data_IF_330535556710
#
_entry.id   IF_330535556710
#
_cell.length_a   1.000
_cell.length_b   1.000
_cell.length_c   1.000
_cell.angle_alpha   90.00
_cell.angle_beta   90.00
_cell.angle_gamma   90.00
#
_symmetry.space_group_name_H-M   'P 1'
#
loop_
_entity.id
_entity.type
_entity.pdbx_description
1 polymer ?
#
# COMPACT_ATOMS: atom_id res chain seq x y z
N UNK A 1 76.34 -25.68 -5.11
CA UNK A 1 75.98 -25.50 -6.84
C UNK A 1 74.97 -26.67 -7.17
N UNK A 2 74.49 -27.58 -7.13
CA UNK A 2 73.40 -28.62 -7.41
C UNK A 2 72.54 -27.85 -6.79
N UNK A 3 71.82 -27.38 -5.77
CA UNK A 3 70.40 -26.81 -5.44
C UNK A 3 70.14 -25.86 -5.71
N UNK A 4 71.48 -24.75 -5.83
CA UNK A 4 70.93 -23.09 -7.06
C UNK A 4 70.16 -23.71 -8.19
N UNK A 5 70.77 -24.56 -8.90
CA UNK A 5 70.75 -25.01 -10.70
C UNK A 5 68.74 -26.14 -10.42
N UNK A 6 68.60 -26.45 -9.60
CA UNK A 6 67.31 -27.19 -9.76
C UNK A 6 65.76 -25.93 -9.24
N UNK A 7 66.37 -25.04 -8.19
CA UNK A 7 65.89 -23.36 -8.25
C UNK A 7 65.28 -23.02 -9.20
N UNK A 8 66.70 -22.73 -9.99
CA UNK A 8 66.67 -21.97 -11.47
C UNK A 8 65.86 -23.06 -12.14
N UNK A 9 65.91 -24.14 -12.26
CA UNK A 9 65.09 -25.27 -13.17
C UNK A 9 63.60 -25.11 -12.51
N UNK A 10 63.46 -25.32 -11.30
CA UNK A 10 61.74 -25.21 -10.85
C UNK A 10 60.90 -23.75 -11.44
N UNK A 11 61.86 -22.13 -11.06
CA UNK A 11 61.18 -21.02 -11.61
C UNK A 11 61.57 -21.08 -12.83
N UNK A 12 62.21 -21.26 -13.62
CA UNK A 12 62.54 -21.45 -15.58
C UNK A 12 61.30 -22.49 -16.10
N UNK A 13 60.71 -23.20 -14.97
CA UNK A 13 59.28 -24.05 -15.70
C UNK A 13 58.18 -23.28 -14.81
N UNK A 14 58.35 -22.39 -13.84
CA UNK A 14 57.11 -21.62 -13.55
C UNK A 14 57.15 -20.46 -14.65
N UNK A 15 58.09 -19.87 -14.93
CA UNK A 15 58.02 -18.57 -16.29
C UNK A 15 57.79 -19.15 -17.46
N UNK A 16 58.09 -20.40 -18.34
CA UNK A 16 56.80 -20.87 -19.12
C UNK A 16 55.69 -21.20 -18.82
N UNK A 17 55.35 -20.61 -17.92
CA UNK A 17 53.72 -20.89 -17.60
C UNK A 17 52.87 -19.51 -17.32
N UNK A 18 53.40 -18.44 -18.08
CA UNK A 18 52.90 -17.38 -18.26
C UNK A 18 51.68 -17.04 -18.71
N UNK A 19 51.01 -17.92 -19.24
CA UNK A 19 49.12 -18.28 -19.77
C UNK A 19 49.03 -19.41 -18.99
N UNK A 20 48.54 -19.08 -17.83
CA UNK A 20 47.85 -20.06 -16.60
C UNK A 20 46.95 -21.14 -17.19
N UNK A 21 47.06 -21.61 -18.33
CA UNK A 21 45.94 -22.45 -18.12
C UNK A 21 45.68 -23.46 -17.04
N UNK A 22 44.71 -23.33 -16.71
CA UNK A 22 44.01 -23.87 -15.49
C UNK A 22 44.00 -25.07 -16.03
N UNK A 23 44.79 -25.74 -15.08
CA UNK A 23 44.72 -27.45 -14.79
C UNK A 23 43.76 -28.05 -15.00
N UNK A 24 43.55 -29.30 -15.64
CA UNK A 24 42.00 -29.92 -15.89
C UNK A 24 41.43 -30.41 -14.30
N UNK A 25 42.59 -30.54 -13.57
CA UNK A 25 42.86 -30.93 -12.10
C UNK A 25 41.96 -29.79 -11.62
N UNK A 26 42.47 -28.65 -11.55
CA UNK A 26 42.09 -27.34 -10.86
C UNK A 26 40.96 -27.36 -11.77
N UNK A 27 39.94 -27.09 -12.78
CA UNK A 27 39.22 -27.02 -13.33
C UNK A 27 37.83 -27.69 -12.63
N UNK A 28 38.59 -29.05 -12.54
CA UNK A 28 37.00 -30.15 -11.76
C UNK A 28 37.10 -29.47 -10.35
N UNK A 29 38.03 -29.51 -9.68
CA UNK A 29 38.07 -28.91 -8.40
C UNK A 29 37.10 -27.97 -8.03
N UNK A 30 37.27 -26.93 -8.54
CA UNK A 30 36.33 -25.38 -9.19
C UNK A 30 35.18 -25.57 -9.52
N UNK A 31 34.47 -26.71 -9.89
CA UNK A 31 33.59 -27.46 -10.78
C UNK A 31 32.98 -28.04 -9.62
N UNK A 32 32.97 -28.55 -8.80
CA UNK A 32 32.75 -29.06 -7.92
C UNK A 32 32.72 -28.36 -7.12
N UNK A 33 33.18 -27.41 -6.44
CA UNK A 33 32.86 -26.15 -5.41
C UNK A 33 31.50 -25.46 -5.92
N UNK A 34 31.70 -25.21 -7.60
CA UNK A 34 30.46 -24.36 -7.82
C UNK A 34 29.22 -25.38 -8.12
N UNK A 35 29.35 -26.90 -8.29
CA UNK A 35 28.09 -27.61 -8.03
C UNK A 35 27.28 -27.59 -6.82
N UNK A 36 28.54 -27.45 -5.63
CA UNK A 36 27.78 -27.34 -4.09
C UNK A 36 27.47 -26.19 -3.48
N UNK A 37 27.99 -24.99 -4.03
CA UNK A 37 27.59 -23.86 -4.08
C UNK A 37 25.53 -23.53 -4.51
N UNK A 38 26.02 -23.84 -5.86
CA UNK A 38 24.23 -24.04 -6.37
C UNK A 38 23.43 -24.45 -5.76
N UNK A 39 23.94 -25.88 -5.33
CA UNK A 39 23.29 -27.13 -5.12
C UNK A 39 22.83 -26.15 -3.52
N UNK A 40 23.31 -25.87 -2.59
CA UNK A 40 22.77 -24.60 -1.47
C UNK A 40 22.33 -24.20 -1.54
N UNK A 41 22.39 -23.43 -2.16
CA UNK A 41 21.77 -21.83 -2.54
C UNK A 41 20.33 -22.44 -2.92
N UNK A 42 19.94 -23.38 -3.97
CA UNK A 42 18.84 -24.03 -4.51
C UNK A 42 18.07 -24.27 -3.82
N UNK A 43 18.56 -24.63 -2.50
CA UNK A 43 18.01 -26.04 -1.43
C UNK A 43 17.59 -25.13 -0.08
N UNK A 44 18.17 -23.29 -0.25
CA UNK A 44 17.60 -22.68 0.86
C UNK A 44 16.58 -21.58 0.51
N UNK A 45 16.03 -21.31 -0.41
CA UNK A 45 15.25 -20.62 -0.81
C UNK A 45 13.48 -20.92 -1.00
N UNK A 46 12.93 -20.17 -0.84
CA UNK A 46 10.85 -20.49 -0.13
C UNK A 46 10.36 -20.61 -1.97
N UNK A 47 8.89 -21.63 -1.15
CA UNK A 47 8.44 -22.04 -2.59
C UNK A 47 7.74 -21.07 -3.33
N UNK A 48 7.77 -19.61 -3.74
CA UNK A 48 7.59 -18.88 -4.52
C UNK A 48 7.81 -18.32 -5.31
N UNK A 49 9.33 -18.03 -5.04
CA UNK A 49 10.51 -17.28 -6.04
C UNK A 49 11.13 -18.82 -7.47
N UNK A 50 10.66 -19.87 -6.90
CA UNK A 50 11.05 -21.08 -7.19
C UNK A 50 11.36 -21.53 -8.62
N UNK A 51 10.38 -20.69 -9.31
CA UNK A 51 10.80 -21.68 -10.95
C UNK A 51 11.77 -21.09 -11.71
N UNK A 52 11.99 -19.47 -11.72
CA UNK A 52 13.48 -18.92 -12.20
C UNK A 52 14.57 -19.40 -11.71
N UNK A 53 14.83 -19.27 -10.28
CA UNK A 53 16.08 -19.73 -9.35
C UNK A 53 16.21 -21.11 -9.73
N UNK A 54 15.07 -22.09 -9.53
CA UNK A 54 15.47 -23.26 -9.23
C UNK A 54 16.23 -23.78 -11.64
N UNK A 55 15.30 -23.23 -12.18
CA UNK A 55 15.33 -23.59 -13.49
C UNK A 55 16.82 -22.97 -13.70
N UNK A 56 16.87 -21.54 -13.30
CA UNK A 56 18.58 -21.44 -13.96
C UNK A 56 19.81 -22.14 -12.79
N UNK A 57 19.68 -21.85 -11.51
CA UNK A 57 20.25 -23.25 -10.80
C UNK A 57 20.55 -25.16 -11.14
N UNK A 58 19.17 -24.78 -11.67
CA UNK A 58 19.97 -26.43 -12.99
C UNK A 58 20.49 -26.55 -13.61
N UNK A 59 20.37 -25.35 -14.53
CA UNK A 59 21.26 -25.40 -15.80
C UNK A 59 22.44 -25.15 -15.83
N UNK A 60 22.97 -24.14 -14.81
CA UNK A 60 24.30 -24.09 -14.14
C UNK A 60 24.94 -25.84 -13.89
N UNK A 61 24.27 -26.50 -13.04
CA UNK A 61 24.38 -27.83 -12.43
C UNK A 61 24.49 -28.63 -13.88
N UNK A 62 24.12 -28.54 -14.69
CA UNK A 62 24.02 -29.30 -16.33
C UNK A 62 25.03 -29.24 -17.06
N UNK A 63 25.18 -27.33 -17.04
CA UNK A 63 26.36 -27.09 -17.79
C UNK A 63 28.11 -27.64 -17.16
N UNK A 64 28.15 -27.22 -15.74
CA UNK A 64 29.22 -27.81 -14.49
C UNK A 64 29.68 -29.19 -14.90
N UNK A 65 28.13 -30.27 -15.21
CA UNK A 65 28.67 -31.64 -14.58
C UNK A 65 29.13 -32.46 -16.62
N UNK A 66 28.16 -31.49 -17.42
CA UNK A 66 29.26 -32.11 -18.75
C UNK A 66 30.73 -31.00 -19.32
N UNK A 67 31.14 -30.36 -17.96
CA UNK A 67 32.09 -29.43 -18.55
C UNK A 67 32.74 -30.50 -17.77
N UNK A 68 32.53 -30.81 -17.06
CA UNK A 68 33.55 -31.82 -15.84
C UNK A 68 33.56 -33.36 -17.22
N UNK A 69 32.65 -33.73 -17.41
CA UNK A 69 32.50 -34.86 -17.97
C UNK A 69 33.85 -34.44 -19.77
N UNK A 70 33.12 -33.50 -20.33
CA UNK A 70 34.36 -33.08 -21.45
C UNK A 70 35.87 -33.29 -20.83
N UNK A 71 35.86 -32.37 -20.06
CA UNK A 71 37.38 -32.23 -19.47
C UNK A 71 37.98 -33.68 -19.15
N UNK A 72 37.17 -34.34 -18.77
CA UNK A 72 37.76 -36.11 -18.31
C UNK A 72 37.89 -36.56 -19.31
N UNK A 73 37.70 -36.66 -20.48
CA UNK A 73 37.48 -37.29 -21.25
C UNK A 73 38.24 -36.80 -22.65
N UNK A 74 38.93 -35.32 -22.00
CA UNK A 74 39.55 -34.86 -23.00
C UNK A 74 41.30 -34.44 -22.22
N UNK A 75 41.28 -34.87 -20.75
CA UNK A 75 42.46 -35.48 -20.24
C UNK A 75 43.46 -36.38 -20.41
N UNK A 76 44.13 -36.02 -21.42
CA UNK A 76 45.59 -36.15 -21.50
C UNK A 76 45.97 -36.45 -23.47
N UNK A 77 44.62 -36.02 -24.14
CA UNK A 77 44.67 -36.34 -25.74
C UNK A 77 43.87 -34.91 -25.86
N UNK A 78 44.35 -33.83 -26.31
CA UNK A 78 43.20 -32.39 -27.14
C UNK A 78 44.31 -31.74 -27.48
N UNK A 79 44.21 -31.19 -28.93
CA UNK A 79 44.39 -29.82 -29.65
C UNK A 79 44.03 -28.81 -28.72
N UNK A 80 44.76 -27.15 -29.47
CA UNK A 80 44.81 -25.87 -28.39
C UNK A 80 43.30 -25.10 -28.60
N UNK A 81 42.71 -25.56 -29.68
CA UNK A 81 41.66 -24.71 -29.85
C UNK A 81 40.34 -25.93 -28.70
N UNK A 82 40.61 -26.65 -28.52
CA UNK A 82 39.59 -27.53 -27.59
C UNK A 82 39.39 -27.19 -26.37
N UNK A 83 40.80 -26.35 -25.84
CA UNK A 83 41.56 -26.36 -24.51
C UNK A 83 41.15 -24.78 -24.53
N UNK A 84 41.36 -23.97 -25.53
CA UNK A 84 40.39 -22.53 -25.23
C UNK A 84 38.96 -22.05 -25.49
N UNK A 85 38.00 -23.21 -26.06
CA UNK A 85 36.99 -23.71 -26.05
C UNK A 85 36.22 -23.93 -24.51
N UNK A 86 37.10 -25.00 -23.71
CA UNK A 86 37.12 -25.08 -22.27
C UNK A 86 37.27 -23.99 -21.43
N UNK A 87 37.89 -23.24 -21.78
CA UNK A 87 39.06 -22.38 -20.74
C UNK A 87 37.85 -20.71 -20.51
N UNK A 88 37.39 -20.70 -21.99
CA UNK A 88 36.00 -19.84 -22.30
C UNK A 88 34.90 -19.91 -21.33
N UNK A 89 34.50 -21.54 -21.52
CA UNK A 89 33.29 -21.99 -20.92
C UNK A 89 33.46 -21.64 -19.67
N UNK A 90 34.63 -22.34 -18.86
CA UNK A 90 34.69 -22.30 -17.84
C UNK A 90 34.86 -21.13 -16.79
N UNK A 91 35.34 -19.86 -17.33
CA UNK A 91 35.35 -18.93 -16.95
C UNK A 91 33.93 -18.39 -17.25
N UNK A 92 33.24 -18.86 -18.13
CA UNK A 92 31.86 -17.97 -17.98
C UNK A 92 30.87 -18.83 -16.89
N UNK A 93 31.07 -19.65 -16.64
CA UNK A 93 30.08 -20.68 -15.76
C UNK A 93 30.26 -20.37 -14.12
N UNK A 94 31.78 -19.61 -14.25
CA UNK A 94 32.73 -19.35 -12.79
C UNK A 94 31.82 -17.98 -12.97
N UNK A 95 31.93 -16.72 -13.77
CA UNK A 95 31.34 -15.51 -13.75
C UNK A 95 29.58 -15.50 -13.61
N UNK A 96 29.24 -16.72 -14.37
CA UNK A 96 27.30 -16.64 -14.28
C UNK A 96 27.28 -17.63 -12.70
N UNK A 97 28.12 -18.61 -11.61
CA UNK A 97 27.96 -18.71 -10.57
C UNK A 97 27.98 -17.63 -9.89
N UNK A 98 29.37 -16.85 -9.73
CA UNK A 98 29.27 -15.59 -8.82
C UNK A 98 28.20 -14.46 -9.22
N UNK A 99 27.72 -14.57 -10.43
CA UNK A 99 26.40 -13.30 -10.66
C UNK A 99 25.43 -14.39 -9.68
N UNK A 100 25.02 -15.51 -9.77
CA UNK A 100 23.81 -16.01 -9.15
C UNK A 100 24.16 -15.95 -7.53
N UNK A 101 24.96 -16.19 -6.77
CA UNK A 101 25.32 -16.00 -5.75
C UNK A 101 25.04 -14.42 -5.17
N UNK A 102 25.36 -13.18 -6.01
CA UNK A 102 25.65 -12.05 -5.45
C UNK A 102 23.82 -11.77 -5.42
N UNK A 103 23.23 -12.32 -6.26
CA UNK A 103 22.02 -12.08 -6.65
C UNK A 103 20.66 -12.47 -5.76
N UNK A 104 21.36 -13.68 -5.37
CA UNK A 104 20.74 -14.00 -3.93
C UNK A 104 20.56 -13.87 -3.02
N UNK A 105 21.40 -13.55 -2.75
CA UNK A 105 21.93 -12.78 -1.58
C UNK A 105 21.63 -11.17 -1.08
N UNK A 106 21.81 -10.61 -2.47
CA UNK A 106 21.25 -9.14 -2.20
C UNK A 106 20.31 -8.30 -3.57
N UNK A 107 20.13 -9.01 -4.31
CA UNK A 107 19.28 -8.65 -5.51
C UNK A 107 17.97 -9.26 -6.44
N UNK A 108 17.61 -10.13 -5.40
CA UNK A 108 16.68 -11.05 -6.29
C UNK A 108 15.73 -10.37 -7.02
N UNK A 109 15.16 -9.03 -7.53
CA UNK A 109 14.70 -8.49 -8.89
C UNK A 109 15.47 -8.84 -9.91
N UNK A 110 16.68 -9.01 -10.36
CA UNK A 110 17.34 -8.91 -11.35
C UNK A 110 17.76 -10.53 -11.77
N UNK A 111 17.29 -11.41 -11.04
CA UNK A 111 16.99 -13.01 -11.86
C UNK A 111 16.92 -13.00 -13.17
N UNK A 112 15.92 -12.59 -13.87
CA UNK A 112 16.16 -12.38 -15.11
C UNK A 112 16.66 -12.33 -16.12
N UNK A 113 17.84 -11.48 -15.95
CA UNK A 113 18.71 -11.01 -17.07
C UNK A 113 19.99 -11.82 -16.52
N UNK A 114 20.22 -12.98 -15.26
CA UNK A 114 20.75 -13.87 -15.42
C UNK A 114 20.54 -15.23 -15.89
N UNK A 115 18.84 -15.62 -15.69
CA UNK A 115 18.15 -16.64 -16.32
C UNK A 115 18.25 -16.69 -17.76
N UNK A 116 18.51 -15.28 -18.84
CA UNK A 116 18.51 -15.22 -19.85
C UNK A 116 20.29 -15.61 -20.43
N UNK A 117 20.94 -14.93 -19.73
CA UNK A 117 22.50 -15.05 -19.69
C UNK A 117 22.81 -16.19 -19.54
N UNK A 118 22.33 -17.22 -18.50
CA UNK A 118 22.36 -18.43 -18.17
C UNK A 118 21.97 -19.69 -19.64
N UNK A 119 21.22 -18.95 -19.78
CA UNK A 119 20.61 -19.41 -20.82
C UNK A 119 20.76 -19.85 -22.20
N UNK A 120 21.65 -18.54 -22.51
CA UNK A 120 22.14 -17.71 -23.73
C UNK A 120 23.87 -18.64 -23.56
N UNK A 121 24.41 -18.73 -22.75
CA UNK A 121 25.05 -19.86 -22.47
C UNK A 121 25.75 -20.78 -22.46
N UNK A 122 24.74 -21.67 -22.21
CA UNK A 122 23.65 -23.20 -22.35
C UNK A 122 23.96 -23.61 -23.39
N UNK A 123 22.83 -22.64 -24.10
CA UNK A 123 22.49 -22.55 -25.88
C UNK A 123 23.41 -22.79 -26.85
N UNK A 124 25.34 -22.15 -26.08
CA UNK A 124 26.26 -21.47 -27.19
C UNK A 124 26.90 -22.95 -26.81
N UNK A 125 26.97 -23.69 -25.56
CA UNK A 125 27.63 -24.75 -25.15
C UNK A 125 27.17 -26.36 -25.85
N UNK A 126 25.57 -25.76 -26.76
CA UNK A 126 25.20 -27.21 -27.18
C UNK A 126 24.92 -27.03 -28.36
N UNK A 127 25.94 -27.06 -29.05
CA UNK A 127 25.75 -27.72 -30.72
C UNK A 127 24.90 -28.24 -31.29
N UNK A 128 23.68 -28.29 -30.83
CA UNK A 128 22.88 -29.12 -30.89
C UNK A 128 21.45 -27.68 -31.23
N UNK A 129 20.89 -27.56 -32.27
CA UNK A 129 19.77 -26.84 -32.62
C UNK A 129 18.67 -26.37 -31.39
N UNK A 130 18.62 -24.73 -31.31
CA UNK A 130 18.47 -24.11 -29.75
C UNK A 130 16.87 -24.42 -30.17
N UNK A 131 16.40 -24.80 -28.83
CA UNK A 131 15.11 -25.31 -28.56
C UNK A 131 14.66 -23.90 -27.64
N UNK A 132 13.13 -23.27 -28.23
CA UNK A 132 12.56 -22.46 -27.20
C UNK A 132 12.03 -22.46 -25.75
N UNK A 133 12.57 -21.89 -24.65
CA UNK A 133 12.69 -22.18 -23.65
C UNK A 133 11.91 -21.20 -22.82
N UNK A 134 10.61 -20.74 -21.69
CA UNK A 134 10.33 -19.76 -20.69
C UNK A 134 11.33 -19.97 -19.66
N UNK A 135 11.86 -18.67 -19.17
CA UNK A 135 12.02 -18.51 -17.30
C UNK A 135 11.04 -18.04 -16.81
N UNK A 136 10.16 -17.21 -17.60
CA UNK A 136 9.34 -16.28 -16.81
C UNK A 136 7.72 -16.04 -17.24
N UNK A 137 6.70 -16.19 -16.62
CA UNK A 137 5.39 -15.30 -17.36
C UNK A 137 5.37 -14.37 -16.52
N UNK A 138 5.14 -13.34 -16.75
CA UNK A 138 4.31 -11.89 -16.39
C UNK A 138 3.37 -11.63 -17.04
N UNK A 139 2.33 -12.04 -16.19
CA UNK A 139 1.05 -12.12 -16.76
C UNK A 139 0.25 -11.68 -15.31
N UNK A 140 -0.85 -10.52 -15.57
CA UNK A 140 -1.48 -9.99 -14.63
C UNK A 140 -2.99 -11.26 -14.80
N UNK A 141 -3.82 -11.06 -13.03
CA UNK A 141 -4.91 -11.92 -12.86
C UNK A 141 -5.94 -11.17 -14.04
N UNK A 142 -6.26 -12.27 -14.85
CA UNK A 142 -7.75 -11.60 -15.58
C UNK A 142 -8.91 -11.42 -14.19
N UNK A 143 -9.36 -9.89 -15.02
CA UNK A 143 -10.37 -9.37 -14.22
C UNK A 143 -12.06 -9.31 -15.04
N UNK A 144 -12.49 -10.25 -14.57
CA UNK A 144 -14.36 -10.58 -14.68
C UNK A 144 -15.04 -9.50 -15.17
N UNK A 145 -15.42 -9.36 -16.39
CA UNK A 145 -16.69 -8.41 -16.67
C UNK A 145 -16.08 -6.49 -17.13
N UNK A 146 -14.41 -6.91 -16.79
CA UNK A 146 -14.05 -6.08 -17.23
C UNK A 146 -13.49 -5.87 -18.84
N UNK A 147 -13.59 -5.01 -19.40
CA UNK A 147 -13.06 -5.06 -21.19
C UNK A 147 -12.00 -4.09 -21.34
N UNK A 148 -11.23 -4.48 -20.97
CA UNK A 148 -9.73 -4.01 -21.72
C UNK A 148 -8.53 -4.88 -22.08
N UNK A 149 -7.42 -4.19 -22.88
CA UNK A 149 -6.45 -5.06 -23.32
C UNK A 149 -5.86 -5.73 -22.15
N UNK A 150 -5.75 -7.36 -22.55
CA UNK A 150 -5.04 -8.00 -21.56
C UNK A 150 -3.61 -8.44 -21.93
N UNK A 151 -2.76 -7.96 -21.02
CA UNK A 151 -1.48 -8.02 -21.74
C UNK A 151 -0.79 -9.20 -21.16
N UNK A 152 -0.17 -9.74 -21.64
CA UNK A 152 0.94 -11.30 -21.22
C UNK A 152 2.16 -11.19 -21.76
N UNK A 153 3.43 -10.93 -20.73
CA UNK A 153 4.66 -10.70 -21.40
C UNK A 153 5.25 -12.06 -20.83
N UNK A 154 5.79 -12.92 -21.90
CA UNK A 154 6.73 -13.90 -21.43
C UNK A 154 8.42 -13.50 -21.61
N UNK A 155 8.66 -14.46 -21.20
CA UNK A 155 10.39 -13.94 -21.28
C UNK A 155 11.27 -15.33 -21.05
N UNK A 156 12.11 -14.90 -21.96
CA UNK A 156 13.05 -17.13 -21.93
C UNK A 156 14.21 -16.58 -23.28
N UNK A 157 14.01 -17.61 -23.79
CA UNK A 157 15.48 -17.26 -25.22
C UNK A 157 14.67 -18.24 -26.49
N UNK A 158 15.80 -17.65 -27.61
CA UNK A 158 15.13 -18.90 -28.76
C UNK A 158 14.12 -18.39 -29.15
N UNK A 159 13.03 -17.65 -29.19
CA UNK A 159 11.64 -17.38 -29.49
C UNK A 159 11.97 -17.47 -31.07
N UNK A 160 12.50 -16.41 -31.41
CA UNK A 160 12.78 -15.82 -32.90
C UNK A 160 13.02 -17.47 -33.82
N UNK A 161 13.26 -18.10 -33.56
CA UNK A 161 13.84 -19.27 -34.14
C UNK A 161 12.32 -20.28 -34.40
N UNK A 162 11.24 -19.90 -33.34
CA UNK A 162 9.73 -21.18 -33.58
C UNK A 162 9.30 -20.38 -34.95
N UNK A 163 9.14 -21.47 -35.87
CA UNK A 163 7.99 -21.07 -37.37
C UNK A 163 6.83 -20.61 -36.96
N UNK A 164 6.08 -21.11 -35.50
CA UNK A 164 5.07 -21.04 -35.03
C UNK A 164 4.95 -20.89 -33.60
N UNK A 165 4.11 -19.39 -32.97
CA UNK A 165 3.98 -19.16 -31.72
C UNK A 165 2.54 -19.18 -31.22
N UNK A 166 2.28 -19.46 -30.28
CA UNK A 166 0.79 -19.01 -30.21
C UNK A 166 0.46 -19.56 -28.27
N UNK A 167 -0.23 -18.65 -27.36
CA UNK A 167 -0.71 -18.70 -26.35
C UNK A 167 -2.60 -19.41 -26.95
N UNK A 168 -2.45 -20.35 -25.92
CA UNK A 168 -4.11 -21.04 -26.32
C UNK A 168 -4.49 -20.58 -24.64
N UNK A 169 -5.64 -19.99 -24.39
CA UNK A 169 -6.54 -19.96 -23.74
C UNK A 169 -7.70 -20.48 -24.03
N UNK A 170 -8.32 -21.82 -22.67
CA UNK A 170 -9.83 -22.26 -22.99
C UNK A 170 -10.00 -22.76 -24.43
N UNK A 171 -8.70 -23.40 -24.89
CA UNK A 171 -9.15 -23.66 -26.48
C UNK A 171 -8.73 -22.81 -27.90
N UNK A 172 -8.78 -21.14 -27.47
CA UNK A 172 -8.38 -20.59 -28.32
C UNK A 172 -7.60 -20.05 -28.61
N UNK A 173 -6.69 -20.22 -29.89
CA UNK A 173 -5.29 -19.68 -30.32
C UNK A 173 -5.17 -18.02 -30.14
N UNK A 174 -3.88 -17.35 -29.53
CA UNK A 174 -3.78 -15.85 -29.60
C UNK A 174 -2.18 -15.89 -30.02
N UNK A 175 -1.66 -15.51 -30.92
CA UNK A 175 -0.69 -14.87 -31.54
C UNK A 175 0.30 -13.68 -30.72
N UNK A 176 1.35 -13.24 -30.97
CA UNK A 176 1.98 -12.54 -30.15
C UNK A 176 2.06 -11.03 -30.73
N UNK A 177 2.01 -9.81 -30.57
CA UNK A 177 1.92 -8.58 -31.16
C UNK A 177 3.51 -8.28 -31.51
N UNK A 178 4.46 -8.96 -30.33
CA UNK A 178 5.96 -8.92 -30.51
C UNK A 178 6.35 -10.01 -30.11
N UNK A 179 7.60 -10.75 -31.03
CA UNK A 179 8.39 -11.71 -30.71
C UNK A 179 9.91 -11.25 -30.99
N UNK A 180 10.57 -11.52 -30.27
CA UNK A 180 12.22 -11.17 -30.19
C UNK A 180 12.59 -12.63 -29.37
N UNK A 181 13.90 -12.52 -29.38
CA UNK A 181 14.85 -13.40 -28.99
C UNK A 181 14.35 -14.35 -27.76
N UNK A 182 14.00 -12.89 -26.75
CA UNK A 182 14.29 -13.08 -25.35
C UNK A 182 12.64 -12.86 -24.81
N UNK A 183 11.83 -12.15 -25.44
CA UNK A 183 10.46 -12.13 -25.40
C UNK A 183 9.52 -11.83 -26.28
N UNK A 184 8.15 -12.20 -25.83
CA UNK A 184 7.11 -12.44 -26.38
C UNK A 184 5.99 -11.43 -25.49
N UNK A 185 5.35 -10.96 -26.83
CA UNK A 185 4.15 -10.00 -25.94
C UNK A 185 3.20 -10.10 -26.69
N UNK A 186 2.23 -10.60 -25.68
CA UNK A 186 0.43 -11.11 -26.53
C UNK A 186 -0.41 -9.72 -25.84
N UNK A 187 -0.87 -9.08 -26.59
CA UNK A 187 -1.88 -8.38 -26.35
C UNK A 187 -3.49 -9.15 -26.87
N UNK A 188 -3.95 -9.55 -25.57
CA UNK A 188 -5.58 -9.87 -26.24
C UNK A 188 -6.45 -9.03 -25.43
N UNK A 189 -7.66 -9.17 -26.46
CA UNK A 189 -9.07 -8.16 -26.58
C UNK A 189 -9.92 -9.31 -24.86
N UNK A 190 -9.32 -9.00 -23.63
CA UNK A 190 -10.41 -9.17 -22.89
C UNK A 190 -11.75 -9.84 -23.11
N UNK A 191 -12.93 -9.28 -23.56
CA UNK A 191 -13.52 -10.28 -24.27
C UNK A 191 -13.72 -11.56 -25.05
N UNK A 192 -12.75 -11.30 -25.88
CA UNK A 192 -12.52 -12.49 -26.44
C UNK A 192 -12.57 -14.25 -25.87
N UNK A 193 -11.77 -13.92 -24.08
CA UNK A 193 -11.48 -14.63 -23.28
C UNK A 193 -12.69 -14.80 -22.38
N UNK A 194 -13.64 -16.28 -23.30
CA UNK A 194 -14.91 -16.52 -21.88
C UNK A 194 -14.93 -17.10 -21.24
N UNK A 195 -14.76 -16.41 -19.72
CA UNK A 195 -14.75 -17.44 -18.10
C UNK A 195 -15.70 -18.35 -18.40
N UNK A 196 -15.47 -19.73 -18.03
CA UNK A 196 -16.55 -20.85 -17.23
C UNK A 196 -16.88 -20.16 -15.96
N UNK A 197 -17.84 -19.87 -15.58
CA UNK A 197 -18.59 -19.29 -14.43
C UNK A 197 -18.02 -20.00 -13.08
N UNK A 198 -17.87 -20.71 -13.19
CA UNK A 198 -17.75 -21.78 -11.91
C UNK A 198 -15.47 -21.76 -11.81
N UNK A 199 -14.77 -21.73 -12.94
CA UNK A 199 -13.47 -21.46 -12.83
C UNK A 199 -12.92 -20.10 -11.91
N UNK A 200 -12.11 -20.11 -10.62
CA UNK A 200 -10.77 -19.41 -10.52
C UNK A 200 -10.01 -18.86 -10.90
N UNK A 201 -9.30 -19.63 -12.02
CA UNK A 201 -8.40 -19.93 -12.92
C UNK A 201 -8.63 -20.52 -14.45
N UNK A 202 -7.86 -19.84 -15.14
CA UNK A 202 -7.94 -20.12 -16.63
C UNK A 202 -6.40 -21.34 -16.90
N UNK A 203 -6.98 -22.45 -17.06
CA UNK A 203 -5.34 -23.15 -17.70
C UNK A 203 -5.09 -22.80 -19.06
N UNK A 204 -4.02 -21.90 -19.30
CA UNK A 204 -3.29 -21.68 -20.21
C UNK A 204 -1.94 -22.28 -21.07
N UNK A 205 -1.60 -22.40 -22.00
CA UNK A 205 -0.38 -22.96 -22.30
C UNK A 205 0.19 -21.97 -23.41
N UNK A 206 1.99 -22.09 -23.63
CA UNK A 206 1.94 -21.80 -25.22
C UNK A 206 2.39 -22.42 -25.99
N UNK A 207 2.61 -22.72 -26.96
CA UNK A 207 2.64 -23.76 -27.91
C UNK A 207 3.94 -23.65 -28.65
N UNK A 208 4.95 -23.96 -29.33
CA UNK A 208 5.98 -23.60 -29.82
C UNK A 208 5.99 -24.86 -30.62
N UNK A 209 6.34 -24.38 -32.47
CA UNK A 209 6.16 -24.83 -33.63
C UNK A 209 7.66 -24.60 -33.59
N UNK A 210 8.46 -25.63 -33.74
CA UNK A 210 10.13 -25.38 -34.39
C UNK A 210 10.66 -26.72 -35.23
N UNK A 211 11.90 -26.74 -35.86
CA UNK A 211 12.09 -27.40 -36.70
C UNK A 211 13.68 -28.07 -36.02
N UNK A 212 13.96 -28.84 -35.19
CA UNK A 212 15.15 -29.45 -34.71
C UNK A 212 15.64 -30.80 -35.33
N UNK A 213 17.08 -30.79 -35.55
CA UNK A 213 17.94 -31.62 -35.60
C UNK A 213 18.45 -31.79 -37.50
N UNK A 214 19.56 -32.04 -37.63
CA UNK A 214 19.99 -32.45 -39.31
C UNK A 214 18.81 -32.13 -40.36
N UNK A 215 17.65 -32.90 -39.80
CA UNK A 215 16.54 -33.43 -40.81
C UNK A 215 15.33 -32.30 -40.71
N UNK A 216 15.69 -31.23 -39.63
CA UNK A 216 14.78 -30.14 -39.49
C UNK A 216 13.59 -30.94 -39.51
N UNK A 217 13.16 -31.70 -38.50
CA UNK A 217 11.98 -32.65 -38.24
C UNK A 217 11.40 -31.35 -37.16
N UNK A 218 9.60 -31.50 -38.21
CA UNK A 218 8.75 -30.44 -36.85
C UNK A 218 8.57 -31.08 -35.64
N UNK A 219 8.81 -30.04 -34.59
CA UNK A 219 8.75 -30.40 -33.57
C UNK A 219 7.68 -29.61 -32.12
N UNK A 220 6.80 -29.81 -31.94
CA UNK A 220 6.16 -28.80 -30.93
C UNK A 220 6.65 -29.17 -29.51
N UNK A 221 6.17 -27.98 -28.82
CA UNK A 221 6.92 -27.99 -27.36
C UNK A 221 5.56 -27.19 -26.66
N UNK A 222 4.91 -27.67 -25.56
CA UNK A 222 3.60 -26.86 -24.75
C UNK A 222 3.99 -26.63 -23.98
N UNK A 223 3.96 -25.27 -23.00
CA UNK A 223 4.75 -25.04 -21.51
C UNK A 223 2.85 -24.49 -21.45
N UNK A 224 2.88 -25.54 -20.19
CA UNK A 224 1.71 -24.44 -19.43
C UNK A 224 1.47 -23.79 -18.25
N UNK A 225 0.79 -22.52 -17.69
CA UNK A 225 0.78 -22.00 -17.16
C UNK A 225 -0.39 -21.91 -16.77
N UNK A 226 -0.89 -20.93 -15.01
CA UNK A 226 -2.64 -20.61 -14.76
C UNK A 226 -2.11 -19.11 -14.81
N UNK A 227 -3.54 -19.06 -15.33
CA UNK A 227 -4.49 -17.37 -15.51
C UNK A 227 -5.02 -17.32 -14.07
N UNK A 228 -4.81 -16.53 -12.62
CA UNK A 228 -5.87 -16.25 -11.51
C UNK A 228 -7.39 -15.70 -12.59
N UNK A 229 -7.96 -15.71 -11.85
CA UNK A 229 -9.36 -14.98 -12.31
C UNK A 229 -9.87 -14.17 -11.09
N UNK A 230 -10.08 -12.79 -11.10
CA UNK A 230 -10.41 -12.32 -9.98
C UNK A 230 -11.71 -11.31 -10.80
N UNK A 231 -13.00 -11.09 -9.91
CA UNK A 231 -14.16 -10.02 -9.71
C UNK A 231 -13.47 -8.99 -9.81
N UNK A 232 -14.51 -8.05 -10.74
CA UNK A 232 -14.53 -6.98 -11.10
C UNK A 232 -14.86 -5.82 -9.21
N UNK A 233 -15.88 -7.25 -9.11
CA UNK A 233 -16.06 -6.15 -7.46
C UNK A 233 -15.32 -7.35 -6.96
N UNK A 234 -14.58 -6.79 -5.18
CA UNK A 234 -14.04 -7.94 -4.90
C UNK A 234 -14.45 -8.09 -3.56
N UNK A 235 -15.44 -7.11 -3.39
CA UNK A 235 -16.29 -6.62 -1.74
C UNK A 235 -17.08 -5.07 -1.13
N UNK A 236 -17.25 -5.39 -0.49
CA UNK A 236 -17.95 -4.05 0.00
C UNK A 236 -17.32 -3.66 1.24
N UNK A 237 -16.89 -1.95 1.35
CA UNK A 237 -16.03 -1.47 2.32
C UNK A 237 -16.81 -0.45 3.63
N UNK A 238 -17.17 -0.82 4.78
CA UNK A 238 -18.21 0.10 5.69
C UNK A 238 -16.87 0.73 6.64
N UNK A 239 -16.60 2.51 6.58
CA UNK A 239 -15.89 3.53 6.83
C UNK A 239 -16.59 3.65 8.42
N UNK A 240 -15.61 3.14 10.07
CA UNK A 240 -15.68 3.45 10.84
C UNK A 240 -15.49 4.33 11.47
N UNK A 241 -15.85 5.55 11.92
CA UNK A 241 -15.38 6.63 12.65
C UNK A 241 -15.63 7.38 13.81
N UNK A 242 -14.46 7.99 14.43
CA UNK A 242 -15.51 9.01 15.37
C UNK A 242 -15.04 10.45 15.26
N UNK A 243 -15.86 11.42 15.35
CA UNK A 243 -16.38 12.33 15.88
C UNK A 243 -16.59 13.29 16.88
N UNK A 244 -15.67 14.17 17.55
CA UNK A 244 -15.90 15.33 18.85
C UNK A 244 -17.02 16.16 17.98
N UNK A 245 -18.02 15.62 18.89
CA UNK A 245 -19.19 17.37 18.69
C UNK A 245 -19.04 17.65 19.71
N UNK A 246 -19.78 19.16 19.62
CA UNK A 246 -19.86 19.92 20.69
C UNK A 246 -21.27 20.25 21.13
N UNK A 247 -21.37 19.85 22.55
CA UNK A 247 -22.58 20.03 23.46
C UNK A 247 -22.35 20.80 24.75
N UNK A 248 -23.85 21.94 24.25
CA UNK A 248 -24.09 22.71 25.24
C UNK A 248 -24.22 22.12 26.71
N UNK A 249 -23.00 22.01 27.94
CA UNK A 249 -23.39 21.78 29.15
C UNK A 249 -23.76 22.88 29.98
N UNK A 250 -25.16 22.89 30.65
CA UNK A 250 -25.77 23.84 31.08
C UNK A 250 -25.15 23.47 32.90
N UNK A 251 -24.91 25.07 33.46
CA UNK A 251 -25.27 25.19 34.91
C UNK A 251 -26.74 24.52 35.20
N UNK A 252 -26.57 24.62 36.94
CA UNK A 252 -27.98 24.96 37.42
C UNK A 252 -28.17 26.37 37.78
N UNK A 253 -29.91 26.85 37.45
CA UNK A 253 -30.62 27.98 37.86
C UNK A 253 -29.37 28.94 38.42
N UNK A 254 -28.69 30.13 38.18
CA UNK A 254 -28.02 30.84 38.98
C UNK A 254 -29.18 32.23 38.79
N UNK A 255 -29.36 33.07 40.30
CA UNK A 255 -30.38 34.13 40.53
C UNK A 255 -29.40 35.36 40.54
N UNK A 256 -29.36 36.55 40.40
CA UNK A 256 -29.22 37.57 40.60
C UNK A 256 -30.43 38.25 40.56
N UNK A 257 -29.83 39.54 41.41
CA UNK A 257 -30.75 40.59 42.45
C UNK A 257 -30.24 41.98 42.13
N UNK A 258 -30.30 42.54 41.77
CA UNK A 258 -30.15 44.29 41.52
C UNK A 258 -31.70 45.32 42.26
N UNK A 259 -31.26 46.33 42.95
CA UNK A 259 -31.72 47.05 43.93
C UNK A 259 -31.71 48.67 43.35
N UNK A 260 -32.69 49.28 43.63
CA UNK A 260 -32.26 50.88 43.00
C UNK A 260 -33.41 51.39 44.45
N UNK A 261 -32.78 52.82 44.53
CA UNK A 261 -33.24 53.55 45.96
C UNK A 261 -32.99 55.09 45.63
N UNK A 262 -34.11 55.85 45.68
CA UNK A 262 -34.43 56.96 45.91
C UNK A 262 -33.76 57.50 47.12
N UNK A 263 -33.22 56.98 48.03
CA UNK A 263 -32.88 57.09 49.21
C UNK A 263 -34.01 57.24 50.45
N UNK A 264 -33.64 57.98 51.54
CA UNK A 264 -34.89 58.09 52.62
C UNK A 264 -36.02 58.91 52.64
N UNK A 265 -37.08 58.74 52.99
CA UNK A 265 -38.10 59.48 53.23
C UNK A 265 -38.21 60.37 54.23
N UNK A 266 -37.79 61.79 52.94
CA UNK A 266 -37.72 63.20 53.75
C UNK A 266 -39.08 64.11 53.78
N UNK A 267 -39.64 64.94 55.21
CA UNK A 267 -40.84 65.53 55.15
C UNK A 267 -41.48 65.95 54.41
N UNK A 268 -40.37 66.79 53.36
CA UNK A 268 -40.90 67.66 52.56
C UNK A 268 -41.75 66.80 51.20
N UNK A 269 -41.47 65.20 51.15
CA UNK A 269 -41.68 64.81 49.58
C UNK A 269 -41.67 64.97 48.70
N UNK A 270 -40.49 65.02 48.41
CA UNK A 270 -39.81 65.77 46.49
C UNK A 270 -40.24 64.40 45.71
N UNK A 271 -40.04 64.58 44.37
CA UNK A 271 -40.38 63.93 43.41
C UNK A 271 -38.80 63.04 43.12
N UNK A 272 -38.20 62.16 42.97
CA UNK A 272 -36.97 61.47 42.65
C UNK A 272 -36.98 60.80 41.96
N UNK A 273 -36.44 60.53 40.95
CA UNK A 273 -35.83 59.12 40.29
C UNK A 273 -34.55 59.43 39.82
N UNK A 274 -34.05 57.81 40.03
CA UNK A 274 -32.78 56.80 40.09
C UNK A 274 -32.83 56.07 39.42
N UNK A 275 -31.67 55.61 39.04
CA UNK A 275 -31.46 54.83 37.59
C UNK A 275 -30.27 53.55 38.15
N UNK A 276 -30.21 52.40 38.56
CA UNK A 276 -28.89 51.62 38.61
C UNK A 276 -28.59 50.80 37.69
N UNK A 277 -27.51 50.26 36.94
CA UNK A 277 -27.12 49.86 36.23
C UNK A 277 -26.76 48.44 36.99
N UNK A 278 -27.37 46.73 36.14
CA UNK A 278 -26.46 46.21 36.36
C UNK A 278 -25.33 45.15 34.98
N UNK A 279 -24.46 44.93 35.38
CA UNK A 279 -23.50 44.64 34.30
C UNK A 279 -22.92 43.52 34.14
N UNK A 280 -22.69 42.55 33.94
CA UNK A 280 -21.63 40.90 34.68
C UNK A 280 -21.60 40.26 33.45
N UNK A 281 -20.40 39.50 33.84
CA UNK A 281 -20.09 38.69 32.84
C UNK A 281 -20.01 36.97 33.47
N UNK A 282 -20.06 36.60 32.41
CA UNK A 282 -20.07 34.96 32.90
C UNK A 282 -19.31 34.43 33.86
N UNK A 283 -19.26 33.38 34.60
CA UNK A 283 -18.48 32.98 35.59
C UNK A 283 -17.58 32.03 35.23
N UNK A 284 -16.18 31.85 35.37
CA UNK A 284 -14.78 30.76 35.00
C UNK A 284 -14.74 30.79 33.79
N UNK A 285 -15.56 31.63 32.76
CA UNK A 285 -14.95 31.35 31.38
C UNK A 285 -15.69 30.76 30.89
N UNK A 286 -17.05 30.66 31.41
CA UNK A 286 -18.52 29.81 30.56
C UNK A 286 -19.26 31.16 30.07
N UNK A 287 -19.94 30.59 28.84
CA UNK A 287 -21.05 31.88 27.96
C UNK A 287 -22.73 31.71 28.98
N UNK A 288 -23.25 32.40 29.06
CA UNK A 288 -24.47 32.98 29.26
C UNK A 288 -25.75 32.07 27.73
N UNK A 289 -26.95 31.33 28.59
CA UNK A 289 -27.96 31.31 27.34
C UNK A 289 -29.29 32.75 27.54
N UNK A 290 -28.83 33.45 26.54
CA UNK A 290 -29.46 34.30 26.55
C UNK A 290 -31.31 34.05 26.59
N UNK A 291 -31.53 33.18 26.17
CA UNK A 291 -32.94 32.64 26.59
C UNK A 291 -33.22 31.92 27.55
N UNK A 292 -31.84 31.68 28.55
CA UNK A 292 -32.75 31.14 29.53
C UNK A 292 -33.09 32.15 30.70
N UNK A 293 -32.96 33.44 30.53
CA UNK A 293 -33.03 34.67 31.61
C UNK A 293 -34.67 34.37 31.92
N UNK A 294 -34.71 34.18 33.24
CA UNK A 294 -36.40 34.43 33.66
C UNK A 294 -36.40 35.17 34.85
N UNK A 295 -37.24 36.28 34.85
CA UNK A 295 -38.01 37.50 36.00
C UNK A 295 -38.72 36.51 37.02
N UNK A 296 -37.80 35.82 37.90
CA UNK A 296 -38.17 35.33 39.35
C UNK A 296 -39.19 36.34 40.49
N UNK A 297 -38.56 37.66 40.01
CA UNK A 297 -39.80 38.62 41.35
C UNK A 297 -38.92 40.17 40.99
N UNK A 298 -40.11 40.90 40.56
CA UNK A 298 -40.13 42.25 40.56
C UNK A 298 -40.74 42.91 41.60
N UNK A 299 -40.21 43.14 42.47
CA UNK A 299 -40.83 44.34 43.66
C UNK A 299 -40.52 45.81 43.47
N UNK A 300 -41.56 46.62 44.13
CA UNK A 300 -41.64 47.76 43.47
C UNK A 300 -42.43 49.10 44.56
N UNK A 301 -41.87 50.18 45.33
CA UNK A 301 -42.48 50.95 45.81
C UNK A 301 -42.71 52.00 44.98
N UNK A 302 -43.70 52.42 44.81
CA UNK A 302 -43.94 53.45 44.15
C UNK A 302 -44.23 53.31 42.69
N UNK A 303 -43.38 53.72 41.98
CA UNK A 303 -42.99 53.14 40.36
C UNK A 303 -41.95 53.14 40.26
N UNK A 304 -41.30 52.50 38.88
CA UNK A 304 -40.04 52.08 38.78
C UNK A 304 -39.84 51.01 37.76
N UNK A 305 -39.10 50.76 36.69
CA UNK A 305 -38.95 49.99 35.33
C UNK A 305 -37.61 49.09 35.28
N UNK A 306 -37.84 48.25 34.45
CA UNK A 306 -36.22 47.59 34.40
C UNK A 306 -36.35 47.42 32.96
N UNK A 307 -35.16 47.29 32.42
CA UNK A 307 -35.22 47.23 31.05
C UNK A 307 -32.92 46.50 30.87
N UNK A 308 -33.41 45.68 29.44
CA UNK A 308 -32.43 44.54 29.69
C UNK A 308 -31.90 45.11 28.08
N UNK A 309 -30.88 45.56 28.02
CA UNK A 309 -30.04 46.38 27.22
C UNK A 309 -29.47 45.16 25.68
N UNK A 310 -28.30 44.55 27.09
CA UNK A 310 -28.18 43.16 26.42
C UNK A 310 -27.91 42.10 26.77
N UNK A 311 -28.58 40.90 25.97
CA UNK A 311 -28.37 39.58 26.67
C UNK A 311 -28.06 38.69 25.23
N UNK A 312 -26.18 38.55 25.81
CA UNK A 312 -25.41 37.88 24.77
C UNK A 312 -25.17 37.05 25.29
N UNK A 313 -24.09 35.79 24.82
CA UNK A 313 -23.47 35.28 25.22
C UNK A 313 -22.62 35.42 26.25
N UNK A 314 -21.80 36.80 25.91
CA UNK A 314 -20.74 37.20 26.73
C UNK A 314 -20.83 38.36 27.56
N UNK A 315 -22.14 38.69 27.59
CA UNK A 315 -22.86 39.67 28.83
C UNK A 315 -24.03 39.99 28.87
N UNK A 316 -24.67 40.00 30.21
CA UNK A 316 -26.00 40.34 30.20
C UNK A 316 -25.75 42.20 31.08
N UNK A 317 -26.66 42.70 30.27
CA UNK A 317 -26.60 44.23 30.39
C UNK A 317 -27.97 45.05 30.73
N UNK A 318 -28.29 45.79 31.55
CA UNK A 318 -29.78 46.47 31.60
C UNK A 318 -29.36 47.08 32.70
N UNK A 319 -30.60 48.03 32.94
CA UNK A 319 -30.63 48.88 34.08
C UNK A 319 -32.52 48.57 34.81
N UNK A 320 -32.12 49.36 35.92
CA UNK A 320 -33.05 49.30 36.81
C UNK A 320 -34.02 50.57 36.92
N UNK A 321 -34.81 51.48 37.16
CA UNK A 321 -35.15 52.55 37.58
C UNK A 321 -36.15 52.55 38.73
N UNK A 322 -36.43 53.67 39.49
CA UNK A 322 -37.29 53.63 40.82
C UNK A 322 -37.93 55.24 40.91
N UNK A 323 -39.15 55.27 41.48
CA UNK A 323 -39.33 56.74 41.39
C UNK A 323 -39.53 56.91 42.77
N UNK A 324 -39.59 58.02 43.41
CA UNK A 324 -40.58 58.72 44.70
C UNK A 324 -41.83 59.42 44.34
N UNK A 325 -42.72 59.29 45.28
CA UNK A 325 -43.70 60.60 45.52
C UNK A 325 -43.40 61.49 46.01
N UNK A 326 -44.08 62.59 45.44
CA UNK A 326 -44.09 63.88 45.99
C UNK A 326 -45.42 64.02 47.55
N UNK A 327 -45.34 63.05 48.76
CA UNK A 327 -45.79 63.30 49.46
C UNK A 327 -45.37 63.62 51.06
N UNK A 328 -46.11 64.27 51.88
CA UNK A 328 -45.20 64.77 53.33
C UNK A 328 -44.94 63.21 53.59
N UNK A 329 -43.85 62.82 54.51
CA UNK A 329 -43.32 61.43 54.76
C UNK A 329 -43.33 60.17 53.98
N UNK A 330 -43.38 60.64 52.30
CA UNK A 330 -43.83 59.58 50.97
C UNK A 330 -42.74 59.26 50.68
N UNK A 331 -41.96 60.54 51.16
CA UNK A 331 -40.18 60.17 49.65
C UNK A 331 -38.90 59.09 49.43
N UNK A 332 -39.71 57.90 49.23
CA UNK A 332 -39.22 56.63 49.76
C UNK A 332 -38.98 55.42 48.25
N UNK A 333 -38.77 56.19 46.74
CA UNK A 333 -39.02 54.86 45.87
C UNK A 333 -37.98 53.77 46.17
N UNK A 334 -38.67 52.56 45.68
CA UNK A 334 -37.71 50.85 45.67
C UNK A 334 -38.01 50.44 44.57
N UNK A 335 -36.84 50.10 44.01
CA UNK A 335 -37.64 48.78 43.16
C UNK A 335 -36.38 47.86 43.20
N UNK A 336 -36.62 46.48 43.08
CA UNK A 336 -35.86 45.65 43.05
C UNK A 336 -36.43 44.24 41.89
N UNK A 337 -35.20 44.15 41.01
CA UNK A 337 -35.30 43.07 40.30
C UNK A 337 -34.38 41.82 40.47
N UNK A 338 -35.06 40.45 40.84
CA UNK A 338 -34.35 38.99 40.74
C UNK A 338 -34.90 38.14 39.58
N UNK A 339 -33.80 38.35 39.00
CA UNK A 339 -34.33 37.24 38.11
C UNK A 339 -33.21 36.26 37.79
N UNK A 340 -33.23 35.10 37.16
CA UNK A 340 -32.18 33.81 37.03
C UNK A 340 -31.59 33.49 36.03
N UNK A 341 -30.89 33.38 35.19
CA UNK A 341 -29.81 32.67 34.04
C UNK A 341 -29.65 31.50 34.02
N UNK A 342 -28.86 30.78 33.32
CA UNK A 342 -27.86 29.61 33.26
C UNK A 342 -27.23 30.19 32.15
N UNK A 343 -25.15 29.43 32.75
CA UNK A 343 -24.32 29.71 31.96
C UNK A 343 -24.37 28.02 31.50
N UNK A 344 -23.13 28.37 30.32
CA UNK A 344 -22.99 26.59 29.74
C UNK A 344 -21.62 27.07 29.28
N UNK A 345 -20.76 26.04 29.25
CA UNK A 345 -19.69 25.37 29.05
C UNK A 345 -19.79 24.77 27.41
N UNK A 346 -18.94 24.33 26.52
CA UNK A 346 -18.94 23.76 25.58
C UNK A 346 -18.39 22.15 25.51
N UNK A 347 -18.54 21.40 26.04
CA UNK A 347 -17.96 19.85 26.02
C UNK A 347 -17.95 19.09 24.94
N UNK A 348 -17.02 18.34 24.47
CA UNK A 348 -16.86 17.29 23.45
C UNK A 348 -17.23 16.42 23.54
N UNK A 349 -18.13 15.74 23.13
CA UNK A 349 -18.50 14.46 23.48
C UNK A 349 -18.03 13.43 21.73
N UNK A 350 -17.63 12.41 22.26
CA UNK A 350 -16.98 11.04 21.27
C UNK A 350 -18.84 10.49 21.01
N UNK A 351 -18.80 10.80 19.22
CA UNK A 351 -19.67 9.93 18.96
C UNK A 351 -19.02 8.86 17.73
N UNK A 352 -19.66 7.55 17.77
CA UNK A 352 -19.08 6.71 16.82
C UNK A 352 -20.63 6.51 15.42
N UNK A 353 -19.86 6.81 14.45
CA UNK A 353 -20.37 6.88 13.15
C UNK A 353 -20.00 5.88 12.06
N UNK A 354 -20.66 5.56 11.32
CA UNK A 354 -19.93 4.54 10.07
C UNK A 354 -21.00 5.48 9.04
N UNK A 355 -19.97 5.47 7.98
CA UNK A 355 -20.31 5.55 6.36
C UNK A 355 -21.57 4.44 5.56
N UNK A 356 -22.14 5.03 4.29
CA UNK A 356 -22.31 3.64 3.64
C UNK A 356 -21.55 3.21 3.28
N UNK A 357 -22.10 1.82 2.49
CA UNK A 357 -20.88 0.56 2.18
C UNK A 357 -21.03 1.12 0.69
N UNK A 358 -19.77 0.85 0.07
CA UNK A 358 -19.47 1.12 -1.34
C UNK A 358 -18.66 -0.07 -1.42
N UNK A 359 -18.90 -0.58 -2.90
CA UNK A 359 -18.29 -1.60 -3.68
C UNK A 359 -16.80 -1.69 -3.65
N UNK A 360 -16.00 -2.29 -3.56
CA UNK A 360 -14.23 -2.18 -3.76
C UNK A 360 -14.06 -3.07 -4.73
N UNK A 361 -13.47 -2.35 -6.04
CA UNK A 361 -13.12 -2.80 -6.86
C UNK A 361 -11.58 -3.10 -7.18
N UNK A 362 -11.25 -4.38 -7.77
CA UNK A 362 -9.94 -4.76 -8.01
C UNK A 362 -9.26 -3.72 -8.45
N UNK A 363 -9.42 -2.79 -9.47
CA UNK A 363 -8.99 -1.95 -10.27
C UNK A 363 -8.50 -0.54 -9.94
N UNK A 364 -9.92 -0.16 -9.43
CA UNK A 364 -10.08 1.63 -8.77
C UNK A 364 -9.86 1.42 -7.15
N UNK A 365 -9.38 2.39 -6.78
CA UNK A 365 -9.51 2.79 -5.34
C UNK A 365 -10.92 3.33 -5.37
N UNK A 366 -11.65 2.80 -3.94
CA UNK A 366 -12.97 3.87 -3.19
C UNK A 366 -12.50 5.23 -2.55
N UNK A 367 -13.05 6.15 -2.90
CA UNK A 367 -12.49 6.41 -1.69
C UNK A 367 -14.32 6.99 -0.83
N UNK A 368 -13.93 6.88 0.30
CA UNK A 368 -15.23 7.88 1.63
C UNK A 368 -14.78 9.22 1.93
N UNK A 369 -15.78 9.74 1.98
CA UNK A 369 -15.86 11.32 2.31
C UNK A 369 -16.35 11.09 3.70
N UNK A 370 -15.10 11.93 4.44
CA UNK A 370 -16.08 11.65 6.22
C UNK A 370 -16.38 13.34 6.23
N UNK A 371 -17.32 13.56 7.44
CA UNK A 371 -17.14 14.78 7.74
C UNK A 371 -16.56 15.86 8.25
N UNK A 372 -16.75 17.11 7.58
CA UNK A 372 -15.75 17.92 8.07
C UNK A 372 -15.50 18.17 9.22
N UNK A 373 -14.20 18.97 9.75
CA UNK A 373 -13.96 19.09 11.04
C UNK A 373 -14.63 19.97 11.45
N UNK A 374 -15.26 19.86 12.98
CA UNK A 374 -16.02 20.73 13.83
C UNK A 374 -14.87 21.44 14.74
N UNK A 375 -14.86 22.64 15.32
CA UNK A 375 -14.20 23.59 16.08
C UNK A 375 -12.88 22.89 16.03
N UNK A 376 -11.90 22.42 14.75
CA UNK A 376 -10.50 22.30 14.58
C UNK A 376 -10.49 20.76 14.80
N UNK A 377 -11.65 20.07 15.40
CA UNK A 377 -11.74 18.62 15.52
C UNK A 377 -11.73 17.82 14.64
N UNK A 378 -10.70 17.23 13.97
CA UNK A 378 -11.27 16.05 12.37
C UNK A 378 -11.93 14.76 13.07
N UNK A 379 -12.37 14.29 12.42
CA UNK A 379 -12.99 13.41 12.25
C UNK A 379 -11.56 11.76 12.31
N UNK A 380 -11.66 11.00 13.04
CA UNK A 380 -10.81 10.31 13.78
C UNK A 380 -10.92 8.44 12.83
N UNK A 381 -10.77 8.11 11.67
CA UNK A 381 -10.83 6.70 11.49
C UNK A 381 -10.50 5.63 12.18
N UNK A 382 -11.41 4.83 12.85
CA UNK A 382 -11.17 3.75 13.54
C UNK A 382 -11.06 2.35 13.41
N UNK A 383 -11.70 2.41 12.21
CA UNK A 383 -11.37 1.29 10.73
C UNK A 383 -12.32 1.03 10.14
N UNK A 384 -11.80 0.21 8.77
CA UNK A 384 -12.71 0.26 7.48
C UNK A 384 -13.09 -1.68 8.09
N UNK A 385 -14.37 -2.19 7.94
CA UNK A 385 -14.50 -3.22 7.98
C UNK A 385 -14.72 -3.63 5.68
N UNK A 386 -14.31 -4.62 5.47
CA UNK A 386 -14.76 -5.45 4.10
C UNK A 386 -15.40 -6.41 4.30
N UNK A 387 -16.63 -6.53 3.59
CA UNK A 387 -17.07 -7.85 3.17
C UNK A 387 -16.62 -8.04 2.10
N UNK A 388 -15.78 -9.60 2.15
CA UNK A 388 -15.32 -10.04 0.47
C UNK A 388 -16.34 -10.77 -0.45
N UNK A 389 -16.61 -10.62 -1.74
CA UNK A 389 -17.11 -11.75 -2.17
C UNK A 389 -17.31 -12.87 -2.08
N UNK A 390 -16.62 -13.44 -1.39
CA UNK A 390 -15.99 -15.12 -0.68
C UNK A 390 -16.67 -14.95 1.22
N UNK A 391 -17.39 -13.97 1.12
CA UNK A 391 -18.31 -13.60 2.57
C UNK A 391 -17.03 -13.50 3.42
N UNK A 392 -15.98 -12.91 3.18
CA UNK A 392 -15.02 -12.92 4.84
C UNK A 392 -14.81 -11.10 5.01
N UNK A 393 -14.79 -11.32 6.40
CA UNK A 393 -14.58 -10.23 6.93
C UNK A 393 -13.25 -9.80 7.26
N UNK A 394 -12.71 -8.53 6.66
CA UNK A 394 -11.57 -8.31 7.04
C UNK A 394 -11.49 -7.00 7.55
N UNK A 395 -11.30 -6.62 8.78
CA UNK A 395 -10.84 -5.54 9.64
C UNK A 395 -9.24 -4.38 8.83
N UNK A 396 -9.73 -3.66 8.92
CA UNK A 396 -8.69 -2.59 8.41
C UNK A 396 -8.40 -1.67 8.74
N UNK A 397 -7.14 -1.44 10.08
CA UNK A 397 -6.71 -0.44 10.52
C UNK A 397 -5.34 0.51 10.17
N UNK A 398 -5.60 1.60 9.92
CA UNK A 398 -3.92 2.03 9.04
C UNK A 398 -2.89 2.00 9.41
N UNK A 399 -2.39 1.42 10.93
CA UNK A 399 -1.40 0.92 11.39
C UNK A 399 -1.17 -0.29 10.67
N UNK A 400 -1.86 -1.56 10.71
CA UNK A 400 -1.91 -2.87 10.29
C UNK A 400 -1.67 -2.89 8.82
N UNK A 401 -0.59 -3.44 8.50
CA UNK A 401 -0.98 -3.92 6.94
C UNK A 401 -1.54 -5.20 6.56
N UNK A 402 -2.25 -5.23 5.88
CA UNK A 402 -3.22 -5.75 5.10
C UNK A 402 -2.17 -6.69 3.87
N UNK A 403 -2.45 -7.96 3.66
CA UNK A 403 -2.08 -8.44 2.34
C UNK A 403 -2.74 -8.31 1.20
N UNK A 404 -3.88 -7.84 0.87
CA UNK A 404 -5.13 -7.89 0.32
C UNK A 404 -5.29 -6.03 -0.45
N UNK A 405 -5.79 -5.26 1.12
CA UNK A 405 -6.10 -4.09 0.70
C UNK A 405 -5.22 -3.42 1.86
N UNK A 406 -5.27 -2.01 0.99
CA UNK A 406 -4.36 -0.72 1.60
C UNK A 406 -5.64 0.18 2.06
N UNK A 407 -5.48 0.65 3.23
CA UNK A 407 -5.94 1.99 3.49
C UNK A 407 -5.19 2.73 3.58
N UNK A 408 -5.36 3.99 3.36
CA UNK A 408 -4.77 5.66 3.46
C UNK A 408 -5.56 6.61 3.88
N UNK A 409 -5.14 7.32 4.65
CA UNK A 409 -6.47 9.10 4.79
C UNK A 409 -5.71 9.91 4.21
N UNK A 410 -6.37 10.61 3.25
CA UNK A 410 -5.78 12.11 2.75
C UNK A 410 -5.70 13.04 4.18
N UNK A 411 -4.32 13.84 3.95
CA UNK A 411 -4.33 14.52 5.19
C UNK A 411 -4.74 15.78 5.03
N UNK A 412 -5.27 16.18 3.89
CA UNK A 412 -5.85 17.56 3.45
C UNK A 412 -7.73 17.41 3.86
N UNK A 413 -8.22 16.19 3.01
CA UNK A 413 -9.15 16.55 3.29
C UNK A 413 -9.79 15.14 4.14
N UNK A 414 -9.50 14.77 5.00
CA UNK A 414 -9.35 13.53 5.87
C UNK A 414 -10.34 12.12 4.95
N UNK A 415 -10.49 12.64 3.87
CA UNK A 415 -10.99 11.12 3.30
C UNK A 415 -10.49 9.68 3.34
N UNK A 416 -11.17 8.77 3.41
CA UNK A 416 -10.11 7.64 3.58
C UNK A 416 -10.67 6.78 2.22
N UNK A 417 -9.34 6.50 1.81
CA UNK A 417 -9.31 6.06 0.20
C UNK A 417 -8.63 4.06 0.56
N UNK A 418 -9.30 3.45 0.22
CA UNK A 418 -9.13 1.80 0.09
C UNK A 418 -9.16 1.28 -1.02
N UNK A 419 -7.72 0.58 -0.90
CA UNK A 419 -8.01 0.02 -2.58
C UNK A 419 -7.44 -1.68 -2.33
N UNK A 420 -7.34 -2.32 -3.58
CA UNK A 420 -6.80 -3.29 -3.39
C UNK A 420 -5.42 -3.42 -4.38
N UNK A 421 -4.48 -4.99 -2.88
CA UNK A 421 -3.37 -4.27 -3.55
C UNK A 421 -2.39 -5.52 -4.05
N UNK A 422 -3.16 -5.40 -4.85
CA UNK A 422 -2.61 -6.45 -6.11
C UNK A 422 -2.84 -6.01 -7.32
#
# INVERSE_FOLDING_TARGET
>A
MKKLFLLLLIMLLSYNNIKAQTSGAAALIALDEIDAIVSKQINSIDNLVTNAIGNSGNMILSLTARLKKDINETIGNTDKVLRENQQNLFNQILNLSEEFNLIIKERIGEIDLISSKISQAANDFLVKKKEPNIFKFETPPFILDYTKEYLIKIKGSSFDRSESIAIIINGKRYEPVQSSHVELIFKIDSSQIKPKLEENYFKAKVSFDYRSGLFKKEKNKSEPFIIPIIPLNVGKATVFYEQELPERRYTDFISYSCDCSTGASNWKGDKRHETTSFNFNPSGGRLFDPNSINITEWSRRYDGSYSFDHKTEQQIKGEISCYSKGKPFGGGGFSKLTFGYKEYDIIYKIYKNQTAYKEISSINPVIFELPDPVDSKRPNLSYVKILTYDNREIILIPSVSNIFFKVNINPVTDDVVVRWAN
#
